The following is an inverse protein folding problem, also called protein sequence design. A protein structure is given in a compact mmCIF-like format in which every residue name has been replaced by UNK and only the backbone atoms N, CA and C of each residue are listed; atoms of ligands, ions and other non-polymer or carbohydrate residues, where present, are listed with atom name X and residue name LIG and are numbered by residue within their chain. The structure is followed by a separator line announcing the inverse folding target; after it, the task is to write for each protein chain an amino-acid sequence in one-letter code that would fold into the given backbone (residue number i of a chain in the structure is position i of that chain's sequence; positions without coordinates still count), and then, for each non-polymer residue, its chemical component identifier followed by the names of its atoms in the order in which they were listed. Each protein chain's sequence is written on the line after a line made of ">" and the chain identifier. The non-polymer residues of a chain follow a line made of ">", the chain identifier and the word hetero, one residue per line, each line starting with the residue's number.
data_IF_398394265677
#
_entry.id   IF_398394265677
#
_cell.length_a   1.000
_cell.length_b   1.000
_cell.length_c   1.000
_cell.angle_alpha   90.00
_cell.angle_beta   90.00
_cell.angle_gamma   90.00
#
_symmetry.space_group_name_H-M   'P 1'
#
loop_
_entity.id
_entity.type
_entity.pdbx_description
1 polymer ?
#
# COMPACT_ATOMS: atom_id res chain seq x y z
N UNK A 1 -1.43 -58.73 -14.33
CA UNK A 1 -0.99 -57.53 -14.47
C UNK A 1 -1.15 -56.74 -15.64
N UNK A 2 -2.62 -55.93 -15.13
CA UNK A 2 -2.40 -54.77 -16.53
C UNK A 2 -1.27 -53.64 -16.01
N UNK A 3 -1.46 -52.89 -17.01
CA UNK A 3 -0.34 -51.86 -17.40
C UNK A 3 -1.15 -50.77 -17.24
N UNK A 4 -0.45 -49.94 -15.79
CA UNK A 4 -1.12 -48.21 -16.00
C UNK A 4 -0.50 -47.69 -16.37
N UNK A 5 -1.22 -47.16 -17.62
CA UNK A 5 -1.16 -46.44 -18.16
C UNK A 5 -1.11 -45.10 -17.95
N UNK A 6 0.48 -44.45 -17.35
CA UNK A 6 0.30 -43.32 -16.90
C UNK A 6 0.34 -42.04 -18.51
N UNK A 7 -0.76 -42.49 -18.21
CA UNK A 7 -1.22 -40.74 -18.99
C UNK A 7 -0.78 -39.44 -18.41
N UNK A 8 -0.25 -38.52 -18.95
CA UNK A 8 0.08 -36.89 -17.89
C UNK A 8 -1.38 -36.50 -18.46
N UNK A 9 -2.12 -36.07 -16.66
CA UNK A 9 -3.25 -35.55 -16.78
C UNK A 9 -3.19 -34.16 -16.95
N UNK A 10 -4.22 -33.78 -17.98
CA UNK A 10 -4.04 -32.61 -19.10
C UNK A 10 -4.41 -31.73 -17.75
N UNK A 11 -4.20 -31.47 -16.76
CA UNK A 11 -4.37 -29.95 -15.85
C UNK A 11 -3.31 -29.28 -15.86
N UNK A 12 -2.26 -30.09 -15.93
CA UNK A 12 -1.17 -29.11 -15.85
C UNK A 12 -0.59 -28.00 -17.03
N UNK A 13 -0.96 -28.26 -18.32
CA UNK A 13 -0.51 -27.72 -19.40
C UNK A 13 -1.37 -26.36 -19.49
N UNK A 14 -0.85 -25.71 -19.78
CA UNK A 14 -0.72 -23.95 -20.11
C UNK A 14 -1.47 -24.10 -21.02
N UNK A 15 -2.26 -23.53 -21.49
CA UNK A 15 -3.39 -23.17 -22.72
C UNK A 15 -2.86 -21.81 -23.51
N UNK A 16 -3.17 -22.14 -25.12
CA UNK A 16 -3.07 -21.21 -26.30
C UNK A 16 -3.81 -19.95 -25.38
N UNK A 17 -3.74 -18.99 -25.72
CA UNK A 17 -4.96 -17.93 -25.60
C UNK A 17 -6.59 -18.54 -26.30
N UNK A 18 -6.28 -19.00 -27.35
CA UNK A 18 -7.56 -19.68 -28.02
C UNK A 18 -8.11 -20.40 -27.41
N UNK A 19 -7.43 -21.55 -27.10
CA UNK A 19 -7.81 -22.87 -26.40
C UNK A 19 -8.57 -22.37 -24.70
N UNK A 20 -8.09 -21.38 -23.97
CA UNK A 20 -9.31 -20.88 -23.22
C UNK A 20 -10.50 -20.45 -23.22
N UNK A 21 -10.58 -20.30 -24.47
CA UNK A 21 -12.04 -19.91 -25.07
C UNK A 21 -13.02 -20.99 -25.02
N UNK A 22 -12.19 -22.86 -25.73
CA UNK A 22 -13.10 -23.83 -25.90
C UNK A 22 -13.27 -24.11 -25.07
N UNK A 23 -13.12 -24.05 -23.35
CA UNK A 23 -13.44 -24.52 -22.24
C UNK A 23 -14.90 -24.42 -22.45
N UNK A 24 -15.34 -25.10 -21.20
CA UNK A 24 -16.82 -25.01 -20.77
C UNK A 24 -17.25 -23.63 -19.76
N UNK A 25 -17.93 -23.25 -19.37
CA UNK A 25 -18.02 -22.40 -18.10
C UNK A 25 -17.83 -23.16 -16.69
N UNK A 26 -18.15 -24.17 -16.29
CA UNK A 26 -17.38 -24.91 -15.32
C UNK A 26 -15.88 -24.89 -15.07
N UNK A 27 -15.41 -25.63 -16.44
CA UNK A 27 -14.22 -25.52 -16.07
C UNK A 27 -12.91 -24.69 -16.61
N UNK A 28 -13.84 -23.30 -17.54
CA UNK A 28 -12.89 -22.41 -16.50
C UNK A 28 -13.09 -21.63 -14.92
N UNK A 29 -13.88 -21.86 -14.88
CA UNK A 29 -13.95 -21.69 -13.66
C UNK A 29 -12.62 -22.27 -12.65
N UNK A 30 -13.20 -23.40 -12.44
CA UNK A 30 -11.72 -24.52 -12.22
C UNK A 30 -10.15 -23.58 -13.09
N UNK A 31 -10.50 -23.56 -13.85
CA UNK A 31 -8.96 -23.35 -14.75
C UNK A 31 -8.45 -21.92 -13.53
N UNK A 32 -9.38 -20.98 -13.81
CA UNK A 32 -9.00 -19.87 -13.20
C UNK A 32 -7.91 -20.15 -11.31
N UNK A 33 -9.01 -20.88 -10.83
CA UNK A 33 -8.76 -21.34 -9.58
C UNK A 33 -7.87 -22.14 -9.08
N UNK A 34 -7.24 -23.19 -10.14
CA UNK A 34 -5.85 -23.50 -9.94
C UNK A 34 -4.69 -23.16 -9.63
N UNK A 35 -4.58 -22.43 -10.62
CA UNK A 35 -3.26 -21.61 -10.93
C UNK A 35 -2.92 -19.97 -10.84
N UNK A 36 -2.03 -19.25 -10.52
CA UNK A 36 -2.47 -18.00 -10.90
C UNK A 36 -1.99 -17.66 -12.60
N UNK A 37 -0.74 -18.72 -12.98
CA UNK A 37 -0.79 -18.40 -14.41
C UNK A 37 -1.68 -18.80 -15.01
N UNK A 38 -2.67 -19.55 -14.67
CA UNK A 38 -4.03 -19.89 -15.33
C UNK A 38 -4.56 -18.84 -15.55
N UNK A 39 -5.03 -17.98 -14.49
CA UNK A 39 -5.67 -16.31 -14.42
C UNK A 39 -4.83 -15.43 -15.17
N UNK A 40 -3.37 -15.50 -15.68
CA UNK A 40 -2.80 -14.42 -16.13
C UNK A 40 -3.13 -15.05 -17.72
N UNK A 41 -2.79 -16.03 -17.80
CA UNK A 41 -2.94 -16.75 -19.35
C UNK A 41 -4.55 -16.09 -19.81
N UNK A 42 -5.59 -16.25 -18.94
CA UNK A 42 -6.97 -15.73 -19.20
C UNK A 42 -6.96 -14.77 -19.44
N UNK A 43 -6.67 -13.53 -18.62
CA UNK A 43 -6.28 -12.31 -18.36
C UNK A 43 -6.35 -11.65 -19.87
N UNK A 44 -5.17 -12.34 -20.45
CA UNK A 44 -4.50 -11.47 -21.67
C UNK A 44 -5.58 -12.68 -22.61
N UNK A 45 -6.05 -13.57 -22.16
CA UNK A 45 -7.29 -14.29 -23.66
C UNK A 45 -8.48 -12.99 -23.54
N UNK A 46 -8.62 -12.78 -22.49
CA UNK A 46 -10.00 -11.54 -22.10
C UNK A 46 -9.68 -10.60 -22.92
N UNK A 47 -8.03 -9.62 -22.43
CA UNK A 47 -7.74 -8.16 -23.21
C UNK A 47 -7.33 -8.33 -24.76
N UNK A 48 -7.64 -9.81 -25.37
CA UNK A 48 -7.31 -10.16 -26.41
C UNK A 48 -8.46 -10.29 -27.20
N UNK A 49 -9.38 -10.27 -26.52
CA UNK A 49 -10.82 -10.73 -27.14
C UNK A 49 -11.40 -12.04 -27.92
N UNK A 50 -10.29 -13.06 -27.03
CA UNK A 50 -10.54 -14.61 -27.20
C UNK A 50 -11.71 -15.36 -26.58
N UNK A 51 -11.96 -14.33 -25.15
CA UNK A 51 -13.03 -15.01 -24.55
C UNK A 51 -14.45 -14.67 -25.13
N UNK A 52 -15.71 -16.17 -24.72
CA UNK A 52 -16.76 -15.90 -24.80
C UNK A 52 -17.53 -14.69 -24.09
N UNK A 53 -18.98 -14.08 -24.27
CA UNK A 53 -19.23 -13.22 -22.79
C UNK A 53 -19.56 -13.59 -21.67
N UNK A 54 -20.09 -15.08 -21.64
CA UNK A 54 -20.26 -15.38 -20.37
C UNK A 54 -19.11 -15.53 -19.29
N UNK A 55 -17.92 -16.06 -20.58
CA UNK A 55 -16.20 -16.18 -19.39
C UNK A 55 -15.98 -14.27 -19.32
N UNK A 56 -15.89 -13.28 -19.97
CA UNK A 56 -15.77 -12.57 -19.62
C UNK A 56 -16.49 -11.32 -18.69
N UNK A 57 -17.69 -12.27 -18.74
CA UNK A 57 -18.55 -11.57 -17.05
C UNK A 57 -18.28 -11.99 -16.13
N UNK A 58 -17.90 -13.26 -16.04
CA UNK A 58 -17.37 -14.09 -15.00
C UNK A 58 -16.14 -14.14 -14.65
N UNK A 59 -15.10 -13.19 -15.27
CA UNK A 59 -13.72 -12.64 -15.31
C UNK A 59 -14.06 -11.00 -14.10
N UNK A 60 -14.70 -10.39 -14.80
CA UNK A 60 -14.90 -9.11 -14.79
C UNK A 60 -16.35 -9.03 -13.37
N UNK A 61 -16.25 -9.90 -12.91
CA UNK A 61 -17.48 -10.10 -11.56
C UNK A 61 -17.05 -9.49 -10.48
N UNK A 62 -17.38 -8.38 -9.84
CA UNK A 62 -16.89 -7.90 -8.34
C UNK A 62 -16.15 -9.00 -7.17
N UNK A 63 -16.39 -9.82 -7.38
CA UNK A 63 -15.59 -10.89 -6.73
C UNK A 63 -14.30 -11.03 -6.98
N UNK A 64 -14.03 -11.08 -8.43
CA UNK A 64 -12.90 -11.64 -9.06
C UNK A 64 -12.20 -10.45 -9.80
N UNK A 65 -12.82 -8.92 -9.44
CA UNK A 65 -12.02 -8.07 -10.16
C UNK A 65 -11.01 -7.95 -9.76
N UNK A 66 -10.36 -8.10 -8.26
CA UNK A 66 -8.80 -7.90 -7.88
C UNK A 66 -8.18 -9.00 -8.36
N UNK A 67 -8.54 -10.07 -8.30
CA UNK A 67 -7.71 -11.10 -9.21
C UNK A 67 -7.43 -11.26 -10.34
N UNK A 68 -8.81 -10.17 -10.98
CA UNK A 68 -7.67 -9.87 -12.48
C UNK A 68 -6.82 -8.61 -12.58
N UNK A 69 -7.52 -7.83 -11.77
CA UNK A 69 -6.58 -6.83 -11.46
C UNK A 69 -4.58 -7.36 -11.74
N UNK A 70 -4.88 -8.10 -10.31
CA UNK A 70 -3.18 -8.58 -9.60
C UNK A 70 -2.74 -9.28 -11.27
N UNK A 71 -4.19 -10.15 -11.59
CA UNK A 71 -3.21 -11.15 -13.03
C UNK A 71 -3.17 -10.19 -14.58
N UNK A 72 -3.50 -9.48 -14.36
CA UNK A 72 -3.08 -8.45 -15.84
C UNK A 72 -2.00 -7.26 -15.65
N UNK A 73 -2.03 -6.91 -13.65
CA UNK A 73 -0.30 -6.17 -13.26
C UNK A 73 0.48 -6.87 -13.56
N UNK A 74 0.14 -8.46 -13.31
CA UNK A 74 1.64 -9.62 -13.44
C UNK A 74 1.73 -9.24 -15.31
N UNK A 75 0.58 -9.31 -15.63
CA UNK A 75 1.07 -9.94 -17.65
C UNK A 75 1.42 -8.63 -18.41
N UNK A 76 0.95 -7.32 -17.70
CA UNK A 76 1.86 -6.34 -18.77
C UNK A 76 3.23 -6.20 -17.73
N UNK A 77 3.92 -6.77 -16.97
CA UNK A 77 5.41 -6.41 -16.90
C UNK A 77 6.22 -7.65 -17.22
N UNK A 78 5.38 -8.88 -17.61
CA UNK A 78 6.14 -9.86 -18.19
C UNK A 78 5.93 -10.03 -19.72
N UNK A 79 4.56 -9.53 -20.49
CA UNK A 79 5.15 -8.87 -21.59
C UNK A 79 5.76 -8.02 -22.05
N UNK A 80 6.11 -7.00 -21.09
CA UNK A 80 6.95 -6.01 -21.26
C UNK A 80 8.22 -6.54 -21.60
N UNK A 81 8.72 -7.18 -20.62
CA UNK A 81 9.98 -8.01 -20.54
C UNK A 81 10.42 -9.09 -21.56
N UNK A 82 9.19 -9.82 -22.10
CA UNK A 82 8.92 -10.63 -23.14
C UNK A 82 9.27 -9.72 -24.69
N UNK A 83 8.66 -8.61 -24.86
CA UNK A 83 9.03 -8.08 -25.77
C UNK A 83 10.80 -7.55 -25.47
N UNK A 84 11.13 -7.15 -24.65
CA UNK A 84 12.53 -6.55 -25.07
C UNK A 84 13.01 -7.70 -24.98
N UNK A 85 13.52 -8.70 -24.09
CA UNK A 85 14.08 -10.12 -24.59
C UNK A 85 13.79 -10.38 -26.12
N UNK A 86 12.67 -10.40 -27.22
CA UNK A 86 12.42 -10.68 -28.19
C UNK A 86 12.88 -10.05 -28.83
N UNK A 87 12.70 -8.58 -28.92
CA UNK A 87 13.80 -7.48 -29.70
C UNK A 87 15.11 -7.67 -29.21
N UNK A 88 15.82 -8.18 -28.31
CA UNK A 88 17.28 -8.38 -28.56
C UNK A 88 17.67 -9.49 -29.04
N UNK A 89 16.70 -10.47 -29.17
CA UNK A 89 17.07 -11.25 -30.23
C UNK A 89 16.88 -11.52 -31.25
N UNK A 90 16.12 -9.99 -31.63
CA UNK A 90 15.59 -9.62 -32.79
C UNK A 90 14.67 -11.45 -33.66
N UNK A 91 13.95 -11.57 -32.41
CA UNK A 91 12.84 -12.57 -32.64
C UNK A 91 11.42 -12.09 -33.35
N UNK A 92 11.32 -12.45 -34.43
CA UNK A 92 9.48 -12.06 -35.15
C UNK A 92 8.50 -12.26 -34.28
N UNK A 93 8.46 -13.04 -33.23
CA UNK A 93 7.26 -13.02 -32.93
C UNK A 93 6.93 -11.33 -31.34
N UNK A 94 8.36 -10.44 -31.56
CA UNK A 94 8.06 -9.30 -30.93
C UNK A 94 6.74 -8.18 -31.32
N UNK A 95 6.69 -8.44 -32.36
CA UNK A 95 5.41 -7.58 -32.80
C UNK A 95 4.10 -8.01 -32.65
N UNK A 96 3.84 -9.12 -32.43
CA UNK A 96 3.02 -9.98 -32.14
C UNK A 96 2.69 -9.73 -30.68
N UNK A 97 3.72 -9.72 -29.41
CA UNK A 97 3.80 -9.79 -28.23
C UNK A 97 3.55 -8.01 -27.61
N UNK A 98 4.01 -7.20 -28.44
CA UNK A 98 4.16 -6.00 -28.04
C UNK A 98 2.27 -5.38 -28.37
N UNK A 99 1.24 -5.91 -29.70
CA UNK A 99 0.17 -5.84 -29.79
C UNK A 99 -0.48 -6.32 -28.79
N UNK A 100 -0.42 -7.20 -27.80
CA UNK A 100 -1.22 -8.16 -26.86
C UNK A 100 -0.60 -7.39 -25.55
N UNK A 101 0.90 -6.89 -25.56
CA UNK A 101 1.15 -5.83 -24.52
C UNK A 101 0.23 -4.86 -24.10
N UNK A 102 -0.03 -3.97 -25.32
CA UNK A 102 -0.43 -2.87 -25.45
C UNK A 102 -2.55 -2.91 -25.20
N UNK A 103 -2.87 -4.16 -25.60
CA UNK A 103 -4.53 -4.83 -25.10
C UNK A 103 -4.33 -4.66 -23.52
N UNK A 104 -3.23 -5.30 -23.13
CA UNK A 104 -3.33 -5.76 -21.74
C UNK A 104 -3.21 -4.24 -20.76
N UNK A 105 -2.99 -3.33 -21.16
CA UNK A 105 -2.72 -2.11 -20.61
C UNK A 105 -3.58 -1.34 -21.10
N UNK A 106 -4.59 -1.31 -22.12
CA UNK A 106 -5.79 -0.94 -21.90
C UNK A 106 -7.11 -1.70 -21.19
N UNK A 107 -6.98 -2.96 -21.14
CA UNK A 107 -7.60 -3.70 -20.06
C UNK A 107 -7.29 -3.12 -18.44
N UNK A 108 -6.32 -3.40 -17.93
CA UNK A 108 -5.63 -2.79 -17.18
C UNK A 108 -5.76 -1.48 -16.49
N UNK A 109 -6.55 -0.33 -17.43
CA UNK A 109 -6.85 0.88 -17.53
C UNK A 109 -8.49 0.64 -16.79
N UNK A 110 -8.97 -0.14 -17.86
CA UNK A 110 -10.38 -0.18 -17.55
C UNK A 110 -10.96 -0.74 -16.42
N UNK A 111 -10.10 -1.89 -15.31
CA UNK A 111 -10.16 -3.27 -14.40
C UNK A 111 -10.16 -1.91 -13.46
N UNK A 112 -8.36 -0.61 -13.47
CA UNK A 112 -8.76 0.05 -12.60
C UNK A 112 -9.66 1.27 -12.06
N UNK A 113 -10.77 1.47 -13.31
CA UNK A 113 -12.04 2.03 -13.49
C UNK A 113 -12.54 1.92 -12.79
N UNK A 114 -13.39 0.43 -12.84
CA UNK A 114 -14.11 -0.94 -12.36
C UNK A 114 -13.64 -0.80 -10.87
N UNK A 115 -12.83 -1.30 -10.65
CA UNK A 115 -12.51 -1.77 -9.06
C UNK A 115 -12.28 -0.14 -8.29
N UNK A 116 -11.95 0.74 -8.87
CA UNK A 116 -12.61 2.08 -8.32
C UNK A 116 -14.06 2.75 -8.24
N UNK A 117 -14.36 2.24 -9.34
CA UNK A 117 -15.93 2.36 -8.99
C UNK A 117 -16.78 1.55 -7.89
N UNK A 118 -16.16 0.33 -7.46
CA UNK A 118 -16.75 -1.02 -6.72
C UNK A 118 -16.57 0.51 -5.67
N UNK A 119 -15.26 -0.20 -5.18
CA UNK A 119 -14.83 0.80 -3.79
C UNK A 119 -15.38 1.78 -3.44
N UNK A 120 -15.83 2.36 -4.05
CA UNK A 120 -16.86 4.43 -4.36
C UNK A 120 -18.24 3.97 -3.70
N UNK A 121 -18.49 2.87 -4.78
CA UNK A 121 -20.39 2.04 -4.19
C UNK A 121 -20.38 1.27 -2.66
N UNK A 122 -19.24 0.75 -2.65
CA UNK A 122 -19.09 0.08 -1.04
C UNK A 122 -19.01 1.28 0.34
N UNK A 123 -18.18 2.15 -0.08
CA UNK A 123 -17.97 2.90 0.59
C UNK A 123 -18.90 3.96 1.37
N UNK A 124 -19.92 4.53 0.07
CA UNK A 124 -20.57 4.83 0.15
C UNK A 124 -22.39 4.01 0.39
N UNK A 125 -22.20 2.72 0.46
CA UNK A 125 -23.29 2.01 1.05
C UNK A 125 -23.08 1.77 2.43
N UNK A 126 -21.53 1.98 3.26
CA UNK A 126 -20.81 1.48 4.33
C UNK A 126 -21.45 3.22 5.38
N UNK A 127 -21.21 4.01 4.51
CA UNK A 127 -21.23 5.12 4.95
C UNK A 127 -22.68 5.82 5.03
N UNK A 128 -23.26 5.71 4.76
CA UNK A 128 -25.10 5.21 4.66
C UNK A 128 -25.69 4.39 5.37
N UNK A 129 -24.84 3.23 5.98
CA UNK A 129 -25.76 2.62 6.63
C UNK A 129 -25.16 3.21 8.35
N UNK A 130 -23.77 3.66 8.09
CA UNK A 130 -23.16 4.26 9.13
C UNK A 130 -23.70 5.61 10.34
N UNK A 131 -24.86 6.19 9.27
CA UNK A 131 -24.49 7.45 9.48
C UNK A 131 -23.68 8.22 9.32
N UNK A 132 -22.90 8.50 8.86
CA UNK A 132 -21.52 8.78 8.89
C UNK A 132 -21.68 10.53 8.53
N UNK A 133 -21.47 11.34 8.83
CA UNK A 133 -21.79 12.66 8.40
C UNK A 133 -20.56 13.07 7.42
N UNK A 134 -20.43 13.38 6.48
CA UNK A 134 -19.60 14.24 5.21
C UNK A 134 -18.14 14.81 6.78
N UNK A 135 -16.89 14.60 6.02
CA UNK A 135 -15.79 14.71 6.47
C UNK A 135 -15.68 16.44 7.07
N UNK A 136 -16.04 16.70 8.16
CA UNK A 136 -15.82 18.47 8.42
C UNK A 136 -14.29 18.83 8.93
N UNK A 137 -14.35 20.20 8.78
CA UNK A 137 -13.28 20.55 9.43
C UNK A 137 -12.64 20.64 11.16
N UNK A 138 -14.01 20.39 11.74
CA UNK A 138 -13.62 20.12 13.41
C UNK A 138 -13.32 19.25 13.56
N UNK A 139 -13.81 17.85 12.77
CA UNK A 139 -13.00 16.52 13.16
C UNK A 139 -11.72 16.32 12.79
N UNK A 140 -11.38 16.81 11.38
CA UNK A 140 -10.39 16.78 10.43
C UNK A 140 -9.30 17.48 11.01
N UNK A 141 -9.77 18.71 12.19
CA UNK A 141 -8.73 19.98 13.07
C UNK A 141 -8.39 18.89 14.33
N UNK A 142 -9.19 18.30 14.76
CA UNK A 142 -9.42 17.24 16.33
C UNK A 142 -7.97 15.97 15.64
N UNK A 143 -8.10 15.85 14.79
CA UNK A 143 -7.31 14.44 14.20
C UNK A 143 -6.13 15.15 14.09
N UNK A 144 -5.87 16.20 13.19
CA UNK A 144 -3.95 16.71 13.40
C UNK A 144 -4.07 17.09 13.85
N UNK A 145 -4.75 17.43 15.11
CA UNK A 145 -4.02 18.06 16.58
C UNK A 145 -3.77 16.93 17.22
N UNK A 146 -4.05 15.49 17.19
CA UNK A 146 -3.53 14.58 17.60
C UNK A 146 -1.77 14.12 16.95
N UNK A 147 -1.78 14.21 15.53
CA UNK A 147 -0.82 14.02 14.68
C UNK A 147 0.16 15.01 15.57
N UNK A 148 0.32 16.05 15.64
CA UNK A 148 0.97 17.24 16.40
C UNK A 148 1.56 16.83 17.27
N UNK A 149 0.45 16.39 18.53
CA UNK A 149 0.73 15.89 20.01
C UNK A 149 0.61 14.79 20.31
N UNK A 150 1.58 13.80 19.75
CA UNK A 150 0.97 12.48 20.18
C UNK A 150 1.19 12.03 21.06
N UNK A 151 2.25 12.43 22.02
CA UNK A 151 2.43 12.26 23.30
C UNK A 151 1.62 12.24 24.14
N UNK A 152 0.59 13.68 24.68
CA UNK A 152 -0.04 14.33 24.79
C UNK A 152 -1.49 13.23 24.89
N UNK A 153 -1.75 13.31 23.21
CA UNK A 153 -2.94 12.58 23.15
C UNK A 153 -3.00 11.04 23.31
N UNK A 154 -1.86 10.24 23.23
CA UNK A 154 -1.80 9.11 24.00
C UNK A 154 -1.92 9.29 25.42
N UNK A 155 -1.95 9.96 26.44
CA UNK A 155 -1.87 10.10 27.69
C UNK A 155 -3.33 10.43 28.06
N UNK A 156 -3.97 11.84 27.35
CA UNK A 156 -5.58 12.13 27.08
C UNK A 156 -6.32 10.56 26.98
N UNK A 157 -5.84 10.19 25.59
CA UNK A 157 -6.62 8.84 25.63
C UNK A 157 -6.57 7.45 27.08
N UNK A 158 -5.39 7.62 27.45
CA UNK A 158 -5.53 6.27 28.08
C UNK A 158 -6.24 7.00 29.80
N UNK A 159 -6.34 8.19 30.04
CA UNK A 159 -6.90 8.59 31.29
C UNK A 159 -8.67 8.39 30.53
N UNK A 160 -9.00 9.06 29.28
CA UNK A 160 -10.18 8.62 29.04
C UNK A 160 -10.68 7.34 29.15
N UNK A 161 -9.95 6.53 28.67
CA UNK A 161 -9.94 4.70 28.49
C UNK A 161 -10.45 4.58 30.22
N UNK A 162 -9.47 4.68 31.43
CA UNK A 162 -9.62 3.69 32.40
C UNK A 162 -10.89 5.32 33.11
N UNK A 163 -11.28 6.28 32.73
CA UNK A 163 -12.67 6.46 32.95
C UNK A 163 -13.87 5.85 32.61
N UNK A 164 -13.62 4.97 31.66
CA UNK A 164 -14.69 4.69 30.38
C UNK A 164 -14.93 3.15 31.06
N UNK A 165 -13.73 2.81 32.20
CA UNK A 165 -13.46 1.33 32.82
C UNK A 165 -13.01 0.08 31.43
N UNK A 166 -12.36 0.91 30.48
CA UNK A 166 -11.48 0.08 29.61
C UNK A 166 -10.05 0.30 29.17
N UNK A 167 -9.89 -1.40 28.55
CA UNK A 167 -8.32 -1.35 28.99
C UNK A 167 -7.47 -0.11 27.57
N UNK A 168 -6.53 0.38 28.62
CA UNK A 168 -5.36 1.39 28.37
C UNK A 168 -4.96 1.08 26.99
N UNK A 169 -5.44 1.39 25.94
CA UNK A 169 -4.75 0.98 24.25
C UNK A 169 -4.17 2.76 23.54
N UNK A 170 -2.94 2.06 23.42
CA UNK A 170 -2.63 3.43 21.92
C UNK A 170 -3.74 3.60 20.97
N UNK A 171 -3.54 5.11 20.71
CA UNK A 171 -4.33 4.62 19.19
C UNK A 171 -3.10 4.52 18.35
N UNK A 172 -3.62 3.56 17.75
CA UNK A 172 -3.35 3.14 15.70
C UNK A 172 -2.84 4.08 15.21
N UNK A 173 -1.69 4.08 14.67
CA UNK A 173 -1.02 5.22 14.09
C UNK A 173 -1.22 5.09 12.93
N UNK A 174 -1.14 3.57 12.40
CA UNK A 174 -1.48 3.66 10.95
C UNK A 174 -2.27 1.99 10.42
N UNK A 175 -2.38 1.69 9.49
CA UNK A 175 -2.92 0.58 8.62
C UNK A 175 -2.85 -0.51 9.55
N UNK A 176 -1.24 -0.87 9.78
CA UNK A 176 -0.69 -2.05 10.69
C UNK A 176 -0.90 -2.00 11.55
N UNK A 177 -0.95 -0.99 12.43
CA UNK A 177 -1.45 -1.00 14.37
C UNK A 177 -2.82 -1.44 13.88
N UNK A 178 -3.43 -1.13 12.98
CA UNK A 178 -4.89 -1.36 13.35
C UNK A 178 -4.90 -2.95 13.32
N UNK A 179 -4.38 -3.26 12.08
CA UNK A 179 -4.36 -4.84 11.90
C UNK A 179 -3.78 -5.74 12.54
N UNK A 180 -3.17 -5.65 13.26
CA UNK A 180 -2.13 -6.06 14.48
C UNK A 180 -3.05 -6.03 15.69
N UNK A 181 -4.21 -5.13 16.29
CA UNK A 181 -4.78 -5.14 17.01
C UNK A 181 -6.00 -5.83 17.15
N UNK A 182 -6.22 -5.62 15.52
CA UNK A 182 -7.28 -6.40 15.11
C UNK A 182 -7.51 -8.31 15.43
N UNK A 183 -6.30 -8.28 14.72
CA UNK A 183 -5.92 -9.79 15.77
C UNK A 183 -5.89 -10.10 16.70
N UNK A 184 -5.30 -9.10 17.25
CA UNK A 184 -4.85 -9.65 19.01
C UNK A 184 -6.52 -9.53 19.77
N UNK A 185 -7.24 -9.00 19.22
CA UNK A 185 -8.71 -8.95 19.69
C UNK A 185 -9.54 -9.77 18.96
N UNK A 186 -8.80 -10.59 18.28
CA UNK A 186 -9.96 -11.75 17.61
C UNK A 186 -10.85 -11.17 16.42
N UNK A 187 -10.58 -10.12 15.84
CA UNK A 187 -11.59 -9.53 14.74
C UNK A 187 -11.11 -10.14 13.81
N UNK A 188 -9.43 -10.77 13.12
CA UNK A 188 -9.54 -11.41 12.32
C UNK A 188 -8.58 -13.10 12.46
N UNK A 189 -9.70 -13.81 11.96
CA UNK A 189 -9.21 -14.92 11.85
C UNK A 189 -8.17 -15.75 11.04
N UNK A 190 -7.10 -14.95 11.71
CA UNK A 190 -5.56 -16.38 11.09
C UNK A 190 -5.05 -16.91 12.10
N UNK A 191 -5.25 -18.07 12.33
CA UNK A 191 -4.56 -18.94 13.21
C UNK A 191 -2.82 -18.83 12.78
N UNK A 192 -1.91 -19.01 14.09
CA UNK A 192 -0.88 -19.10 14.03
C UNK A 192 -0.04 -20.61 13.33
N UNK A 193 0.43 -20.73 12.87
CA UNK A 193 0.74 -21.51 11.66
C UNK A 193 2.30 -21.99 12.11
N UNK A 194 3.02 -23.31 11.94
CA UNK A 194 4.29 -23.50 12.11
C UNK A 194 5.00 -22.59 11.22
N UNK A 195 4.01 -22.32 9.61
CA UNK A 195 5.08 -21.78 8.96
C UNK A 195 4.91 -20.13 9.19
N UNK A 196 3.63 -19.58 9.99
CA UNK A 196 3.87 -18.13 10.15
C UNK A 196 4.77 -17.94 11.40
N UNK A 197 4.96 -19.16 12.28
CA UNK A 197 5.90 -19.05 13.66
C UNK A 197 7.70 -18.70 13.17
N UNK A 198 7.82 -19.73 11.85
CA UNK A 198 8.90 -19.86 11.37
C UNK A 198 9.54 -18.25 10.59
N UNK A 199 8.70 -17.77 10.45
CA UNK A 199 8.75 -16.80 9.33
C UNK A 199 8.34 -15.44 10.57
N UNK A 200 7.79 -15.04 11.24
CA UNK A 200 8.43 -14.10 12.68
C UNK A 200 9.51 -14.48 13.37
N UNK A 201 9.88 -15.81 13.58
CA UNK A 201 11.16 -16.01 14.27
C UNK A 201 12.36 -15.48 12.95
N UNK A 202 12.61 -15.36 11.86
CA UNK A 202 13.43 -15.26 11.12
C UNK A 202 14.24 -13.55 11.29
N UNK A 203 15.72 -13.51 11.02
CA UNK A 203 15.69 -12.60 10.89
C UNK A 203 15.60 -11.20 10.08
N UNK A 204 15.90 -10.43 9.64
CA UNK A 204 15.65 -9.48 8.60
C UNK A 204 16.56 -9.79 7.16
N UNK A 205 17.34 -9.65 7.00
CA UNK A 205 17.41 -10.50 6.14
C UNK A 205 17.43 -11.82 5.45
N UNK A 206 17.00 -12.88 6.57
CA UNK A 206 15.86 -14.53 6.26
C UNK A 206 14.48 -14.39 5.65
N UNK A 207 14.22 -13.00 6.16
CA UNK A 207 13.02 -13.03 5.70
C UNK A 207 12.29 -12.11 4.85
N UNK A 208 13.46 -11.53 4.48
CA UNK A 208 13.65 -10.69 2.68
C UNK A 208 14.08 -11.85 1.65
N UNK A 209 14.90 -12.68 2.05
CA UNK A 209 15.06 -13.43 0.98
C UNK A 209 13.67 -14.49 0.81
N UNK A 210 12.86 -14.49 1.94
CA UNK A 210 11.60 -15.51 1.71
C UNK A 210 11.18 -14.59 1.08
N UNK A 211 10.18 -13.58 1.02
CA UNK A 211 10.12 -13.01 0.28
C UNK A 211 10.05 -12.45 -0.87
N UNK A 212 11.83 -12.76 -1.40
CA UNK A 212 12.29 -12.96 -2.62
C UNK A 212 11.58 -14.34 -3.32
N UNK A 213 11.84 -15.26 -2.30
CA UNK A 213 11.95 -16.45 -2.99
C UNK A 213 10.43 -16.83 -3.60
N UNK A 214 9.00 -16.71 -2.72
CA UNK A 214 7.97 -16.14 -2.82
C UNK A 214 7.66 -14.96 -3.82
N UNK A 215 8.50 -14.03 -4.38
CA UNK A 215 8.25 -13.68 -5.81
C UNK A 215 8.66 -14.07 -6.32
N UNK A 216 9.35 -15.13 -6.78
CA UNK A 216 9.99 -15.74 -7.68
C UNK A 216 9.09 -17.22 -8.27
N UNK A 217 8.41 -17.54 -7.16
CA UNK A 217 7.32 -18.92 -7.60
C UNK A 217 5.97 -18.03 -7.40
N UNK A 218 5.38 -17.56 -8.49
CA UNK A 218 3.87 -16.99 -8.74
C UNK A 218 3.05 -18.18 -8.69
N UNK A 219 3.58 -19.71 -8.82
CA UNK A 219 2.22 -20.56 -8.86
C UNK A 219 2.61 -21.12 -7.46
N UNK A 220 3.52 -21.59 -6.81
CA UNK A 220 3.29 -21.79 -4.67
C UNK A 220 3.65 -20.98 -4.41
N UNK A 221 2.91 -19.93 -4.08
CA UNK A 221 2.97 -18.64 -3.00
C UNK A 221 2.60 -19.28 -1.72
N UNK A 222 3.41 -18.30 -0.79
CA UNK A 222 3.62 -19.37 0.49
C UNK A 222 2.27 -18.55 1.07
N UNK A 223 1.16 -18.78 1.68
CA UNK A 223 0.22 -18.45 2.12
C UNK A 223 0.86 -17.80 3.52
N UNK A 224 1.54 -18.46 4.44
CA UNK A 224 1.81 -17.68 5.64
C UNK A 224 2.53 -16.32 5.62
N UNK A 225 2.88 -15.64 4.50
CA UNK A 225 3.11 -14.12 4.06
C UNK A 225 2.29 -13.32 4.21
N UNK A 226 0.86 -14.05 4.21
CA UNK A 226 -0.61 -13.24 4.18
C UNK A 226 -1.17 -13.26 5.43
N UNK A 227 -0.29 -13.65 6.49
CA UNK A 227 -0.54 -13.68 7.56
C UNK A 227 -0.78 -11.81 8.11
N UNK A 228 -1.70 -11.69 9.36
CA UNK A 228 -2.13 -10.24 9.25
C UNK A 228 -0.43 -9.54 10.19
N UNK A 229 -0.13 -10.37 11.24
CA UNK A 229 0.94 -10.30 11.71
C UNK A 229 1.78 -9.68 10.60
N UNK A 230 2.41 -10.48 9.47
CA UNK A 230 3.65 -10.30 9.07
C UNK A 230 3.52 -8.89 7.90
N UNK A 231 2.21 -8.45 7.78
CA UNK A 231 1.84 -7.63 6.45
C UNK A 231 3.16 -6.34 7.10
N UNK A 232 3.30 -5.65 8.06
CA UNK A 232 4.37 -4.41 8.19
C UNK A 232 5.76 -5.14 7.45
N UNK A 233 6.21 -5.99 8.35
CA UNK A 233 7.43 -6.75 7.84
C UNK A 233 7.56 -7.22 5.86
N UNK A 234 6.46 -7.80 5.68
CA UNK A 234 6.34 -7.91 4.47
C UNK A 234 6.54 -6.64 3.54
N UNK A 235 5.78 -5.50 3.42
CA UNK A 235 5.48 -4.22 3.23
C UNK A 235 6.97 -3.90 2.98
N UNK A 236 7.48 -3.90 4.00
CA UNK A 236 9.06 -3.48 4.02
C UNK A 236 10.13 -4.27 2.91
N UNK A 237 9.77 -5.86 3.11
CA UNK A 237 10.83 -6.63 2.45
C UNK A 237 10.78 -6.19 0.92
N UNK A 238 9.54 -6.30 0.58
CA UNK A 238 8.96 -5.55 -0.71
C UNK A 238 9.61 -4.33 -1.02
N UNK A 239 9.63 -3.02 0.03
CA UNK A 239 10.15 -2.04 -0.30
C UNK A 239 11.94 -1.83 -0.62
N UNK A 240 12.58 -2.92 0.40
CA UNK A 240 13.74 -2.67 -0.07
C UNK A 240 14.33 -4.19 -1.37
N UNK A 241 13.47 -5.09 -1.55
CA UNK A 241 13.87 -5.75 -2.90
C UNK A 241 13.17 -4.78 -3.97
N UNK A 242 12.51 -3.80 -4.54
CA UNK A 242 12.10 -3.15 -4.76
C UNK A 242 13.72 -2.15 -4.82
N UNK A 243 13.79 -1.30 -4.33
CA UNK A 243 14.86 -0.65 -4.02
C UNK A 243 16.21 -1.15 -4.78
N UNK A 244 16.41 -2.29 -4.26
CA UNK A 244 17.96 -3.20 -4.58
C UNK A 244 17.48 -3.70 -6.20
N UNK A 245 16.47 -3.84 -6.57
CA UNK A 245 16.35 -4.27 -7.78
C UNK A 245 16.45 -3.23 -8.86
N UNK A 246 15.89 -2.24 -8.82
CA UNK A 246 15.67 -0.94 -9.79
C UNK A 246 17.21 -1.09 -10.26
N UNK A 247 18.58 -0.93 -10.16
CA UNK A 247 19.82 -0.13 -10.50
C UNK A 247 19.99 -1.58 -11.45
N UNK A 248 19.82 -2.92 -10.84
CA UNK A 248 19.99 -4.35 -11.51
C UNK A 248 19.07 -4.16 -12.90
N UNK A 249 17.88 -3.77 -12.69
CA UNK A 249 17.03 -3.76 -13.76
C UNK A 249 16.64 -2.09 -14.70
N UNK A 250 17.84 -1.43 -14.78
CA UNK A 250 18.20 -0.40 -15.13
C UNK A 250 16.61 0.20 -15.06
N UNK A 251 15.76 0.45 -14.47
CA UNK A 251 14.61 0.91 -13.90
C UNK A 251 14.31 2.43 -14.06
N UNK A 252 13.34 2.56 -14.24
CA UNK A 252 12.91 4.11 -14.03
C UNK A 252 12.62 4.28 -12.66
N UNK A 253 12.23 3.76 -12.00
CA UNK A 253 11.71 3.76 -10.82
C UNK A 253 11.23 2.30 -9.90
N UNK A 254 11.00 2.14 -8.31
CA UNK A 254 11.26 1.22 -7.84
C UNK A 254 9.11 0.88 -8.29
N UNK A 255 8.23 1.81 -9.12
CA UNK A 255 6.96 0.94 -9.77
C UNK A 255 6.94 1.26 -11.08
N UNK A 256 7.65 0.95 -11.66
CA UNK A 256 7.55 1.49 -13.21
C UNK A 256 9.52 1.14 -13.87
N UNK A 257 9.40 0.55 -15.37
CA UNK A 257 10.56 -0.56 -15.61
C UNK A 257 11.25 0.61 -16.36
N UNK A 258 9.94 1.88 -17.21
CA UNK A 258 11.11 2.93 -17.98
C UNK A 258 11.38 1.81 -19.74
N UNK A 259 12.03 2.71 -20.42
CA UNK A 259 12.52 2.36 -21.39
C UNK A 259 14.10 1.66 -21.21
N UNK A 260 14.33 0.64 -21.49
CA UNK A 260 15.80 0.27 -21.43
C UNK A 260 16.88 0.82 -22.44
N UNK A 261 17.93 1.60 -21.63
CA UNK A 261 19.03 2.43 -22.00
C UNK A 261 19.48 2.03 -23.98
N UNK A 262 19.69 3.23 -24.35
CA UNK A 262 19.89 3.10 -25.83
C UNK A 262 21.21 2.39 -25.93
N UNK A 263 22.32 1.85 -25.14
CA UNK A 263 23.49 0.81 -25.17
C UNK A 263 22.72 -0.98 -25.16
N UNK A 264 21.69 -1.10 -24.71
CA UNK A 264 21.23 -2.29 -24.62
C UNK A 264 21.08 -3.06 -25.41
N UNK A 265 21.02 -2.99 -26.55
CA UNK A 265 21.19 -3.81 -27.88
C UNK A 265 22.60 -4.22 -27.92
N UNK A 266 23.27 -3.62 -28.05
CA UNK A 266 24.93 -3.99 -28.02
C UNK A 266 25.26 -4.65 -26.70
N UNK A 267 24.99 -5.12 -25.61
CA UNK A 267 25.42 -5.44 -24.52
C UNK A 267 25.59 -6.67 -24.58
N UNK A 268 26.65 -7.63 -24.43
CA UNK A 268 27.10 -9.26 -24.17
C UNK A 268 25.59 -10.05 -23.93
N UNK A 269 25.31 -10.91 -24.65
CA UNK A 269 24.01 -11.69 -24.12
C UNK A 269 23.93 -11.78 -22.46
N UNK A 270 25.47 -12.32 -22.27
CA UNK A 270 25.08 -12.66 -20.68
C UNK A 270 25.04 -11.46 -19.58
N UNK A 271 25.32 -10.45 -19.98
CA UNK A 271 24.93 -9.08 -19.52
C UNK A 271 23.27 -8.45 -19.73
N UNK A 272 23.17 -8.64 -20.87
CA UNK A 272 21.39 -8.47 -21.31
C UNK A 272 20.59 -9.23 -20.16
N UNK A 273 20.32 -10.34 -20.69
CA UNK A 273 19.87 -11.57 -19.28
C UNK A 273 20.29 -11.12 -18.12
N UNK A 274 21.23 -10.76 -17.61
CA UNK A 274 21.25 -9.89 -16.38
C UNK A 274 19.93 -9.17 -15.91
N UNK A 275 20.61 -8.03 -16.69
CA UNK A 275 19.04 -6.96 -16.60
C UNK A 275 17.92 -7.36 -16.58
N UNK A 276 17.38 -8.27 -17.77
CA UNK A 276 15.98 -8.60 -18.09
C UNK A 276 15.14 -9.90 -17.06
N UNK A 277 16.12 -10.28 -16.67
CA UNK A 277 16.31 -11.25 -14.65
C UNK A 277 15.60 -10.36 -13.88
N UNK A 278 16.74 -9.31 -13.80
CA UNK A 278 16.27 -8.26 -13.04
C UNK A 278 14.74 -7.70 -13.26
N UNK A 279 14.56 -7.21 -14.15
CA UNK A 279 13.24 -6.44 -14.92
C UNK A 279 12.04 -7.56 -14.27
N UNK A 280 12.62 -8.43 -15.27
CA UNK A 280 11.10 -9.63 -14.36
C UNK A 280 11.06 -10.05 -13.04
N UNK A 281 11.93 -9.97 -12.39
CA UNK A 281 12.24 -10.40 -10.65
C UNK A 281 11.45 -8.70 -10.16
N UNK A 282 11.83 -7.62 -10.59
CA UNK A 282 10.82 -5.96 -10.09
C UNK A 282 9.45 -6.50 -10.82
N UNK A 283 9.10 -6.87 -12.19
CA UNK A 283 7.26 -7.23 -12.36
C UNK A 283 7.05 -7.86 -10.90
N UNK A 284 7.60 -8.96 -10.44
CA UNK A 284 6.98 -10.12 -9.42
C UNK A 284 6.72 -9.63 -8.26
N UNK A 285 7.80 -8.20 -7.91
CA UNK A 285 7.86 -7.47 -6.65
C UNK A 285 6.50 -6.86 -6.90
N UNK A 286 6.08 -6.22 -7.91
CA UNK A 286 5.05 -5.29 -8.42
C UNK A 286 3.61 -5.97 -7.94
N UNK A 287 3.79 -7.28 -8.47
CA UNK A 287 2.70 -8.40 -8.43
C UNK A 287 2.39 -8.57 -6.65
N UNK A 288 3.12 -9.12 -6.13
CA UNK A 288 2.95 -8.99 -4.59
C UNK A 288 2.91 -7.80 -3.86
N UNK A 289 3.12 -6.61 -4.13
CA UNK A 289 3.18 -5.13 -3.70
C UNK A 289 1.24 -5.07 -4.03
N UNK A 290 0.73 -5.63 -5.10
CA UNK A 290 -0.79 -5.28 -5.70
C UNK A 290 -1.82 -6.20 -4.37
N UNK A 291 -1.41 -7.09 -4.76
CA UNK A 291 -1.85 -8.49 -3.62
C UNK A 291 -1.59 -7.95 -2.05
N UNK A 292 -0.08 -7.50 -1.51
CA UNK A 292 -0.55 -7.35 -0.42
C UNK A 292 -1.56 -5.70 -0.08
N UNK A 293 -1.07 -4.51 -1.04
CA UNK A 293 -1.97 -3.90 -0.68
C UNK A 293 -3.40 -4.09 -0.74
N UNK A 294 -3.77 -4.70 -1.42
CA UNK A 294 -5.44 -5.85 -1.13
C UNK A 294 -5.55 -6.15 -0.10
N UNK A 295 -4.93 -7.21 0.74
CA UNK A 295 -4.62 -7.74 1.61
C UNK A 295 -5.05 -7.09 2.95
N UNK A 296 -4.26 -5.75 3.11
CA UNK A 296 -4.21 -4.22 3.94
C UNK A 296 -5.28 -3.92 4.17
N UNK A 297 -6.07 -3.82 3.07
CA UNK A 297 -7.29 -2.58 2.69
C UNK A 297 -8.87 -3.79 3.59
N UNK A 298 -8.36 -5.12 2.50
CA UNK A 298 -9.54 -6.41 3.19
C UNK A 298 -9.34 -6.51 4.70
N UNK A 299 -8.01 -6.66 5.52
CA UNK A 299 -8.08 -6.81 7.04
C UNK A 299 -8.65 -5.49 7.92
N UNK A 300 -8.38 -4.21 6.75
CA UNK A 300 -8.41 -2.99 7.75
C UNK A 300 -9.94 -2.91 7.57
N UNK A 301 -10.70 -3.22 6.57
CA UNK A 301 -12.14 -3.41 6.28
C UNK A 301 -12.95 -4.28 7.14
N UNK A 302 -12.25 -5.60 7.55
CA UNK A 302 -13.03 -6.21 8.51
C UNK A 302 -12.90 -5.97 9.46
N UNK A 303 -11.32 -5.28 10.25
CA UNK A 303 -11.38 -4.59 11.44
C UNK A 303 -12.45 -3.74 11.91
N UNK A 304 -12.73 -2.85 11.08
CA UNK A 304 -13.60 -1.73 11.23
C UNK A 304 -14.66 -1.98 11.49
N UNK A 305 -15.37 -2.86 10.30
CA UNK A 305 -16.65 -3.51 10.44
C UNK A 305 -16.91 -4.06 11.89
N UNK A 306 -15.92 -5.11 12.45
CA UNK A 306 -16.18 -5.72 13.76
C UNK A 306 -15.76 -4.82 15.02
N UNK A 307 -15.08 -4.01 14.76
CA UNK A 307 -14.92 -3.16 15.73
C UNK A 307 -16.67 -2.46 15.77
N UNK A 308 -17.14 -2.21 14.84
CA UNK A 308 -18.40 -1.51 14.74
C UNK A 308 -19.24 -2.48 15.34
N UNK A 309 -19.12 -4.13 15.29
CA UNK A 309 -20.71 -4.72 15.97
C UNK A 309 -19.91 -4.76 17.60
N UNK A 310 -18.96 -4.21 17.44
CA UNK A 310 -18.23 -5.04 19.74
C UNK A 310 -19.58 -4.07 20.16
N UNK A 311 -19.38 -4.84 21.37
CA UNK A 311 -20.25 -3.81 22.49
C UNK A 311 -19.57 -2.49 23.36
N UNK A 312 -18.25 -2.82 22.93
CA UNK A 312 -17.64 -1.52 23.74
C UNK A 312 -17.19 -0.42 22.06
N UNK A 313 -17.66 -0.59 21.42
CA UNK A 313 -17.37 0.52 20.32
C UNK A 313 -17.76 1.92 20.72
N UNK A 314 -19.26 1.74 21.18
CA UNK A 314 -19.42 3.30 21.52
C UNK A 314 -18.64 4.22 22.92
N UNK A 315 -18.45 3.09 23.89
CA UNK A 315 -17.65 3.56 25.04
C UNK A 315 -16.04 3.78 24.53
N UNK A 316 -15.24 3.64 23.34
CA UNK A 316 -14.39 3.69 22.85
C UNK A 316 -14.25 4.69 21.91
N UNK A 317 -15.59 4.82 20.84
CA UNK A 317 -15.76 6.30 20.38
C UNK A 317 -15.62 7.22 21.57
N UNK A 318 -16.42 7.61 22.44
CA UNK A 318 -16.89 8.61 23.88
C UNK A 318 -15.36 8.95 24.06
N UNK A 319 -14.67 7.91 24.26
CA UNK A 319 -13.05 8.02 25.43
C UNK A 319 -12.28 8.70 24.07
N UNK A 320 -12.23 8.35 22.64
CA UNK A 320 -11.74 9.21 22.30
C UNK A 320 -11.91 10.55 21.82
N UNK A 321 -13.44 10.66 21.78
CA UNK A 321 -13.78 12.26 21.47
C UNK A 321 -13.46 12.95 22.94
N UNK A 322 -13.75 12.02 23.90
CA UNK A 322 -13.40 13.08 25.11
C UNK A 322 -11.53 13.41 25.41
N UNK A 323 -10.74 12.62 24.57
CA UNK A 323 -9.62 12.78 24.57
C UNK A 323 -8.92 13.90 23.81
N UNK A 324 -9.94 14.03 22.75
CA UNK A 324 -9.53 14.71 21.61
C UNK A 324 -10.35 16.22 21.92
N UNK A 325 -11.23 16.73 22.41
CA UNK A 325 -11.87 17.30 22.95
C UNK A 325 -10.95 18.29 24.14
N UNK A 326 -10.32 17.09 25.03
CA UNK A 326 -9.18 17.43 25.87
C UNK A 326 -8.30 18.66 25.50
N UNK A 327 -7.19 17.88 24.31
CA UNK A 327 -6.55 17.95 23.46
C UNK A 327 -6.48 19.95 22.69
N UNK A 328 -8.04 19.69 21.80
CA UNK A 328 -8.25 21.21 21.66
C UNK A 328 -8.17 22.29 22.76
N UNK A 329 -9.34 21.62 23.59
CA UNK A 329 -8.80 22.82 24.95
C UNK A 329 -7.55 23.13 25.35
N UNK A 330 -6.76 22.09 25.15
CA UNK A 330 -5.29 22.73 25.93
C UNK A 330 -4.40 23.41 25.10
N UNK A 331 -4.73 23.38 23.49
CA UNK A 331 -4.43 23.49 21.92
C UNK A 331 -5.29 24.52 21.42
N UNK A 332 -5.59 25.48 21.85
CA UNK A 332 -7.22 26.11 21.04
C UNK A 332 -6.26 26.95 20.07
N UNK A 333 -4.80 27.81 20.49
CA UNK A 333 -4.02 28.22 19.22
C UNK A 333 -3.56 27.72 18.16
N UNK A 334 -3.04 26.46 18.55
CA UNK A 334 -2.94 25.20 17.32
C UNK A 334 -3.99 24.92 16.66
N UNK A 335 -5.21 24.51 17.50
CA UNK A 335 -6.61 24.24 16.78
C UNK A 335 -6.78 25.33 16.38
N UNK A 336 -7.08 26.67 16.02
CA UNK A 336 -7.17 27.56 15.31
C UNK A 336 -6.48 27.75 13.88
N UNK A 337 -5.09 27.49 14.19
CA UNK A 337 -4.08 27.90 13.02
C UNK A 337 -4.69 25.65 12.06
N UNK A 338 -5.14 24.58 12.84
CA UNK A 338 -5.14 24.38 11.49
C UNK A 338 -6.60 24.71 11.21
N UNK A 339 -7.70 24.77 11.87
CA UNK A 339 -9.13 25.56 11.12
C UNK A 339 -9.36 26.57 9.99
N UNK A 340 -7.77 27.77 10.33
CA UNK A 340 -7.40 28.51 9.63
C UNK A 340 -6.91 28.35 8.20
N UNK A 341 -6.10 27.09 8.16
CA UNK A 341 -5.86 26.43 7.39
C UNK A 341 -6.94 25.41 6.45
N UNK A 342 -7.61 25.20 6.91
CA UNK A 342 -8.88 24.60 6.22
C UNK A 342 -9.78 25.16 5.61
N UNK A 343 -10.39 26.37 6.27
CA UNK A 343 -11.28 27.45 6.16
C UNK A 343 -10.80 27.52 4.21
N UNK A 344 -10.41 27.34 3.54
CA UNK A 344 -10.28 27.72 2.54
C UNK A 344 -11.15 26.59 1.25
N UNK A 345 -11.13 25.60 2.10
CA UNK A 345 -12.19 24.30 1.10
C UNK A 345 -13.07 23.78 2.48
N UNK A 346 -13.60 24.84 3.13
CA UNK A 346 -14.80 24.69 3.65
C UNK A 346 -16.12 25.01 2.78
N UNK A 347 -16.95 24.04 2.44
CA UNK A 347 -18.28 24.83 2.50
C UNK A 347 -18.78 25.80 3.51
N UNK A 348 -20.10 26.57 3.64
CA UNK A 348 -20.51 27.43 4.22
C UNK A 348 -21.10 26.98 5.88
N UNK A 349 -21.39 25.14 6.12
CA UNK A 349 -21.46 24.55 6.80
C UNK A 349 -20.31 23.75 7.93
N UNK A 350 -18.80 24.27 6.89
CA UNK A 350 -17.83 23.63 7.57
C UNK A 350 -17.57 22.15 6.87
N UNK A 351 -18.07 21.72 6.20
CA UNK A 351 -17.92 20.63 5.80
C UNK A 351 -16.58 20.48 4.62
N UNK A 352 -15.71 19.47 4.26
CA UNK A 352 -14.93 19.42 3.54
C UNK A 352 -15.11 19.14 2.26
N UNK A 353 -15.41 19.78 0.60
CA UNK A 353 -15.53 19.83 -0.31
C UNK A 353 -14.56 18.48 -0.79
N UNK A 354 -14.63 17.37 -1.23
CA UNK A 354 -13.74 16.49 -1.94
C UNK A 354 -13.18 17.04 -3.50
N UNK A 355 -14.14 17.17 -3.85
CA UNK A 355 -13.40 17.91 -5.33
C UNK A 355 -12.72 19.17 -5.44
N UNK A 356 -12.32 19.96 -4.30
CA UNK A 356 -12.30 21.04 -3.98
C UNK A 356 -10.49 20.59 -2.91
N UNK A 357 -10.83 19.97 -2.09
CA UNK A 357 -9.84 20.01 -1.01
C UNK A 357 -9.42 17.89 -1.16
N UNK A 358 -8.94 18.22 -2.41
CA UNK A 358 -8.19 16.46 -3.25
C UNK A 358 -7.44 15.64 -1.89
N UNK A 359 -7.68 14.48 -2.18
CA UNK A 359 -6.41 13.40 -1.73
C UNK A 359 -4.73 14.07 -0.83
N UNK A 360 -4.30 14.92 -2.40
CA UNK A 360 -2.99 15.01 -2.39
C UNK A 360 -3.07 16.39 -1.52
N UNK A 361 -3.67 17.27 -2.21
CA UNK A 361 -3.77 18.50 -1.26
C UNK A 361 -4.12 18.55 0.25
N UNK A 362 -4.91 17.29 0.82
CA UNK A 362 -4.90 17.24 2.03
C UNK A 362 -3.87 16.47 2.76
N UNK A 363 -2.88 15.64 2.40
CA UNK A 363 -1.94 15.05 2.86
C UNK A 363 -0.74 16.37 2.78
N UNK A 364 -0.74 17.51 1.38
CA UNK A 364 0.56 18.69 1.61
C UNK A 364 0.48 19.46 2.68
N UNK A 365 -1.46 19.77 3.23
CA UNK A 365 -1.95 20.86 3.64
C UNK A 365 -1.26 20.46 5.46
N UNK A 366 -1.61 19.01 5.50
CA UNK A 366 -1.40 18.22 6.49
C UNK A 366 0.28 18.07 6.84
N UNK A 367 1.22 18.04 6.04
CA UNK A 367 2.66 17.83 6.19
C UNK A 367 2.41 19.60 6.48
N UNK A 368 2.23 20.41 5.90
CA UNK A 368 2.84 22.09 5.86
C UNK A 368 2.58 22.45 7.26
N UNK A 369 0.98 22.00 7.90
CA UNK A 369 0.68 22.28 9.01
C UNK A 369 1.21 21.83 10.18
N UNK A 370 1.54 20.91 10.06
CA UNK A 370 2.01 19.54 11.08
C UNK A 370 4.11 20.29 11.41
N UNK A 371 4.33 20.37 9.89
CA UNK A 371 5.38 21.41 10.48
C UNK A 371 6.11 23.09 10.78
N UNK A 372 4.64 23.33 10.44
CA UNK A 372 4.14 25.17 11.43
C UNK A 372 4.17 24.80 12.52
N UNK A 373 3.17 23.61 13.22
CA UNK A 373 3.17 23.38 14.76
C UNK A 373 4.70 22.45 14.83
N UNK A 374 5.40 21.81 14.37
CA UNK A 374 6.64 21.35 14.91
C UNK A 374 7.60 22.85 14.97
N UNK A 375 8.01 23.58 14.35
CA UNK A 375 8.73 24.87 14.04
C UNK A 375 8.53 25.78 15.18
N UNK A 376 6.77 25.65 15.68
CA UNK A 376 6.66 26.76 17.21
C UNK A 376 6.89 26.32 18.31
N UNK A 377 6.86 24.90 18.20
CA UNK A 377 7.19 24.06 19.03
C UNK A 377 8.49 24.23 19.62
N UNK A 378 9.46 24.22 18.90
CA UNK A 378 10.77 24.56 18.88
C UNK A 378 11.31 25.83 19.38
N UNK A 379 11.56 26.47 20.52
CA UNK A 379 11.93 27.79 21.14
C UNK A 379 13.64 27.44 21.23
N UNK A 380 14.17 27.26 20.00
CA UNK A 380 15.37 27.61 19.78
C UNK A 380 15.71 29.42 19.48
N UNK A 381 15.18 29.93 20.29
CA UNK A 381 15.64 31.52 20.33
C UNK A 381 17.22 31.52 21.32
N UNK A 382 17.71 31.64 20.45
CA UNK A 382 19.09 31.45 19.96
C UNK A 382 19.07 33.86 19.98
N UNK A 383 18.87 33.92 21.58
CA UNK A 383 18.64 35.53 21.76
C UNK A 383 20.49 35.59 22.00
N UNK A 384 20.87 36.33 21.54
CA UNK A 384 21.96 36.95 21.04
C UNK A 384 21.93 36.83 23.09
N UNK A 385 23.00 36.87 23.59
CA UNK A 385 22.97 37.05 24.68
C UNK A 385 23.67 38.15 25.16
N UNK A 386 23.52 39.27 25.38
CA UNK A 386 24.20 40.50 26.02
C UNK A 386 25.30 40.86 25.54
N UNK A 387 25.06 41.92 24.90
CA UNK A 387 26.28 43.48 25.24
C UNK A 387 27.83 42.85 25.29
N UNK A 388 28.42 43.36 24.53
CA UNK A 388 30.32 43.23 24.44
C UNK A 388 29.87 43.99 26.00
N UNK A 389 30.98 43.82 27.01
CA UNK A 389 31.46 44.26 28.13
C UNK A 389 32.18 45.13 27.32
N UNK A 390 32.22 46.52 27.96
CA UNK A 390 32.95 47.69 27.50
C UNK A 390 34.05 47.47 28.47
N UNK A 391 35.35 47.65 27.03
CA UNK A 391 36.74 47.77 28.04
C UNK A 391 36.62 48.63 29.03
N UNK A 392 37.38 48.38 30.63
CA UNK A 392 37.44 49.52 31.33
C UNK A 392 39.09 49.70 30.58
N UNK A 393 38.80 51.01 31.08
CA UNK A 393 39.88 52.05 30.83
C UNK A 393 40.77 51.88 32.15
N UNK A 394 41.91 50.63 32.00
CA UNK A 394 42.87 51.15 32.99
C UNK A 394 44.11 52.04 32.53
N UNK A 395 43.53 53.18 32.97
CA UNK A 395 45.06 54.31 33.01
C UNK A 395 45.63 53.76 33.89
N UNK A 396 46.78 53.34 33.57
CA UNK A 396 47.92 53.60 34.76
C UNK A 396 49.42 54.10 34.04
N UNK A 397 49.34 55.10 34.23
CA UNK A 397 50.60 56.21 33.80
C UNK A 397 50.88 56.18 35.48
N UNK A 398 52.08 55.67 35.63
CA UNK A 398 53.38 55.96 36.37
C UNK A 398 54.54 55.54 35.62
N UNK A 399 54.93 56.70 34.86
CA UNK A 399 56.24 56.72 34.64
C UNK A 399 57.13 57.13 35.83
N UNK A 400 58.10 56.12 35.71
CA UNK A 400 59.25 56.83 36.56
C UNK A 400 60.40 55.73 35.66
N UNK A 401 61.13 56.97 35.03
CA UNK A 401 62.49 56.63 34.98
C UNK A 401 63.20 57.85 34.94
N UNK A 402 63.55 58.81 35.95
CA UNK A 402 63.60 60.05 36.17
C UNK A 402 62.94 61.36 35.28
#
# INVERSE_FOLDING_TARGET
>A
MPATSDAPQPQHRRLRLREVADLDDTAFSDYLQDRFDHLVTAAIADAASYLRPAQHDLLHASGRLHDLRDALTFAEGDLQVAVERMTYRRDPRAARTSRQLRQVRTALHQVHREAAALRRAENRTRDAAAGTTPTDTVTTARGWLANAYPARFTQLLAQAQAAASLPARPHAKDIFDTIEEGWADGHLTAPSTPGVEQLLARGVVAFRSAVADDARDQNDRDPALRHPLLQRRWNTALDELATLTVPLARASSPSALGALPGDFSHLPEQDAFKILNARRFLVAIWQRRAEHTRLIHQYAGTVTDRRRAAPDHDLRFQALDAALDRLVAEHPAAAARILARLRPYATADGRLEEDVFTPALRAQAKRDVLADLAAIRRPDVVLPSAIASRPVLAATAVLAAR
#
